data_IF_576411437527
#
_entry.id   IF_576411437527
#
_cell.length_a   1.000
_cell.length_b   1.000
_cell.length_c   1.000
_cell.angle_alpha   90.00
_cell.angle_beta   90.00
_cell.angle_gamma   90.00
#
_symmetry.space_group_name_H-M   'P 1'
#
loop_
_entity.id
_entity.type
_entity.pdbx_description
1 polymer ?
#
# COMPACT_ATOMS: atom_id res chain seq x y z
N UNK A 1 -11.01 -22.68 -21.18
CA UNK A 1 -10.55 -22.85 -20.18
C UNK A 1 -9.09 -22.98 -20.65
N UNK A 2 -8.69 -23.28 -21.93
CA UNK A 2 -7.00 -23.49 -22.39
C UNK A 2 -6.74 -21.91 -22.74
N UNK A 3 -7.57 -21.24 -23.11
CA UNK A 3 -7.17 -20.23 -23.96
C UNK A 3 -6.62 -19.05 -22.97
N UNK A 4 -7.00 -18.81 -21.62
CA UNK A 4 -6.78 -17.80 -21.11
C UNK A 4 -4.95 -18.42 -20.36
N UNK A 5 -4.71 -19.58 -20.39
CA UNK A 5 -3.36 -20.15 -20.16
C UNK A 5 -2.17 -19.61 -21.27
N UNK A 6 -2.54 -19.97 -22.47
CA UNK A 6 -2.03 -19.97 -23.54
C UNK A 6 -1.63 -18.22 -23.51
N UNK A 7 -2.21 -17.33 -23.58
CA UNK A 7 -2.45 -16.02 -23.41
C UNK A 7 -1.24 -14.98 -22.75
N UNK A 8 -1.23 -16.07 -21.28
CA UNK A 8 -0.28 -15.49 -20.02
C UNK A 8 0.66 -15.66 -20.52
N UNK A 9 0.85 -17.45 -21.06
CA UNK A 9 2.20 -18.09 -21.39
C UNK A 9 2.77 -17.23 -22.35
N UNK A 10 2.23 -16.83 -23.37
CA UNK A 10 2.95 -16.22 -24.37
C UNK A 10 3.23 -14.36 -24.29
N UNK A 11 2.51 -14.33 -23.52
CA UNK A 11 2.68 -12.49 -22.80
C UNK A 11 3.95 -12.28 -22.00
N UNK A 12 4.07 -13.17 -20.93
CA UNK A 12 5.42 -13.31 -20.15
C UNK A 12 6.56 -13.49 -20.86
N UNK A 13 6.69 -14.96 -21.60
CA UNK A 13 7.60 -15.11 -22.99
C UNK A 13 8.05 -13.61 -23.51
N UNK A 14 7.34 -12.72 -24.29
CA UNK A 14 7.39 -11.27 -24.86
C UNK A 14 8.19 -10.29 -23.83
N UNK A 15 7.71 -10.46 -22.65
CA UNK A 15 8.73 -9.62 -21.43
C UNK A 15 10.28 -10.36 -21.01
N UNK A 16 10.29 -11.65 -21.08
CA UNK A 16 11.71 -12.25 -21.11
C UNK A 16 12.41 -11.59 -21.84
N UNK A 17 12.02 -11.39 -23.31
CA UNK A 17 13.26 -11.59 -24.47
C UNK A 17 13.03 -10.00 -25.02
N UNK A 18 12.82 -9.15 -24.03
CA UNK A 18 12.97 -7.29 -24.32
C UNK A 18 14.03 -6.88 -23.09
N UNK A 19 15.09 -6.79 -23.24
CA UNK A 19 16.51 -6.34 -22.47
C UNK A 19 16.13 -5.13 -23.05
N UNK A 20 15.05 -4.23 -23.11
CA UNK A 20 15.36 -2.95 -23.57
C UNK A 20 14.70 -1.96 -22.36
N UNK A 21 15.90 -1.56 -21.50
CA UNK A 21 16.38 -0.33 -20.92
C UNK A 21 14.50 0.20 -20.14
N UNK A 22 14.73 -0.97 -19.14
CA UNK A 22 13.64 -0.38 -17.77
C UNK A 22 14.45 0.05 -16.77
N UNK A 23 13.91 1.95 -16.56
CA UNK A 23 14.12 2.36 -15.65
C UNK A 23 14.65 1.96 -14.34
N UNK A 24 16.02 1.54 -13.70
CA UNK A 24 16.30 0.99 -12.97
C UNK A 24 15.76 1.07 -11.84
N UNK A 25 14.17 0.55 -10.98
CA UNK A 25 13.81 0.12 -9.75
C UNK A 25 15.20 -0.02 -8.93
N UNK A 26 15.26 0.55 -7.75
CA UNK A 26 16.93 -0.36 -6.96
C UNK A 26 16.48 -1.76 -7.25
N UNK A 27 17.41 -2.50 -7.42
CA UNK A 27 17.68 -4.29 -7.15
C UNK A 27 17.07 -4.64 -5.95
N UNK A 28 16.64 -3.86 -4.67
CA UNK A 28 16.18 -4.68 -3.28
C UNK A 28 14.50 -4.99 -3.68
N UNK A 29 13.77 -3.66 -4.34
CA UNK A 29 12.63 -4.16 -4.50
C UNK A 29 11.58 -4.47 -5.18
N UNK A 30 12.72 -5.42 -6.21
CA UNK A 30 12.73 -6.59 -6.84
C UNK A 30 12.18 -7.93 -6.24
N UNK A 31 12.61 -8.17 -5.02
CA UNK A 31 12.67 -9.01 -4.06
C UNK A 31 11.13 -9.39 -3.27
N UNK A 32 10.87 -8.54 -3.10
CA UNK A 32 9.70 -8.17 -2.04
C UNK A 32 8.35 -9.22 -2.44
N UNK A 33 8.21 -9.59 -4.18
CA UNK A 33 6.82 -9.73 -4.12
C UNK A 33 7.06 -11.01 -5.26
N UNK A 34 6.56 -12.02 -5.51
CA UNK A 34 5.92 -12.79 -6.53
C UNK A 34 5.14 -12.90 -7.27
N UNK A 35 4.82 -13.56 -8.17
CA UNK A 35 3.66 -13.48 -8.98
C UNK A 35 3.72 -14.64 -9.49
N UNK A 36 2.02 -14.85 -9.71
CA UNK A 36 1.27 -16.25 -10.31
C UNK A 36 1.40 -17.66 -9.90
N UNK A 37 0.78 -18.32 -9.95
CA UNK A 37 0.91 -20.00 -9.24
C UNK A 37 2.29 -20.57 -8.97
N UNK A 38 3.44 -20.43 -9.60
CA UNK A 38 4.83 -20.94 -9.60
C UNK A 38 5.25 -19.64 -8.65
N UNK A 39 5.30 -18.70 -8.64
CA UNK A 39 6.30 -18.06 -7.17
C UNK A 39 7.01 -17.08 -8.22
N UNK A 40 6.57 -16.84 -9.57
CA UNK A 40 7.80 -15.89 -10.29
C UNK A 40 8.50 -14.87 -10.02
N UNK A 41 9.47 -14.46 -9.42
CA UNK A 41 10.07 -13.19 -9.69
C UNK A 41 9.91 -12.47 -10.99
N UNK A 42 9.00 -11.34 -11.21
CA UNK A 42 9.13 -10.67 -12.40
C UNK A 42 9.24 -9.02 -12.18
N UNK A 43 9.53 -8.08 -12.84
CA UNK A 43 10.00 -6.64 -12.67
C UNK A 43 8.72 -6.41 -13.15
N UNK A 44 8.44 -5.04 -11.96
CA UNK A 44 7.23 -4.92 -11.05
C UNK A 44 7.62 -3.12 -10.90
N UNK A 45 5.92 -2.42 -10.75
CA UNK A 45 6.21 -1.02 -9.96
C UNK A 45 4.84 -0.75 -9.16
N UNK A 46 4.95 0.12 -8.14
CA UNK A 46 3.89 -0.06 -7.38
C UNK A 46 3.01 1.17 -7.96
N UNK A 47 1.24 1.05 -7.97
CA UNK A 47 0.87 1.73 -8.28
C UNK A 47 0.39 3.42 -7.72
N UNK A 48 0.34 4.31 -8.71
CA UNK A 48 0.42 5.83 -7.94
C UNK A 48 -1.43 6.04 -7.45
N UNK A 49 -1.93 4.76 -7.39
CA UNK A 49 -3.33 5.48 -7.12
C UNK A 49 -3.85 4.63 -5.61
N UNK A 50 -2.96 3.75 -5.05
CA UNK A 50 -3.08 3.40 -4.25
C UNK A 50 -1.57 3.05 -3.40
N UNK A 51 -1.53 3.07 -2.08
CA UNK A 51 -0.35 2.56 -1.34
C UNK A 51 -0.45 1.36 -0.79
N UNK A 52 1.03 0.53 -0.80
CA UNK A 52 0.72 -0.78 -1.02
C UNK A 52 2.02 -1.10 0.05
N UNK A 53 1.57 -1.57 1.26
CA UNK A 53 2.69 -2.34 2.25
C UNK A 53 2.90 -3.18 2.06
N UNK A 54 3.14 -4.11 3.26
CA UNK A 54 4.30 -5.45 3.56
C UNK A 54 2.53 -5.88 4.14
N UNK A 55 1.91 -6.93 4.04
CA UNK A 55 0.76 -7.65 4.37
C UNK A 55 -0.07 -7.11 4.00
N UNK A 56 -0.41 -6.18 3.19
CA UNK A 56 -1.39 -5.82 2.57
C UNK A 56 -1.78 -7.08 1.41
N UNK A 57 -3.39 -7.41 1.13
CA UNK A 57 -3.17 -8.43 -0.09
C UNK A 57 -3.42 -7.31 -1.12
N UNK A 58 -2.58 -8.62 -2.11
CA UNK A 58 -1.83 -7.33 -3.29
C UNK A 58 -2.56 -8.24 -4.46
N UNK A 59 -2.56 -7.29 -5.42
CA UNK A 59 -2.38 -8.26 -7.05
C UNK A 59 -1.44 -7.33 -7.95
N UNK A 60 -1.27 -8.00 -8.70
CA UNK A 60 -0.48 -7.22 -10.59
C UNK A 60 -0.84 -7.14 -11.32
N UNK A 61 -1.05 -5.77 -12.14
CA UNK A 61 -2.28 -5.59 -13.41
C UNK A 61 -1.04 -5.44 -14.33
N UNK A 62 -1.16 -6.45 -15.80
CA UNK A 62 -0.19 -5.92 -16.62
C UNK A 62 -1.22 -4.91 -17.83
N UNK A 63 0.07 -4.24 -17.35
CA UNK A 63 -0.45 -2.98 -18.41
C UNK A 63 0.11 -2.88 -19.68
N UNK A 64 -0.25 -1.89 -20.39
CA UNK A 64 0.17 -2.11 -21.95
C UNK A 64 1.12 -1.98 -22.43
N UNK A 65 2.02 -0.82 -21.62
CA UNK A 65 3.27 -0.25 -21.94
C UNK A 65 4.16 -0.25 -20.68
N UNK A 66 3.64 -0.57 -19.23
CA UNK A 66 4.50 -0.27 -18.35
C UNK A 66 4.68 -1.29 -17.32
N UNK A 67 4.58 -2.58 -18.14
CA UNK A 67 4.60 -3.53 -17.49
C UNK A 67 3.37 -4.15 -16.64
N UNK A 68 4.55 -4.72 -14.90
CA UNK A 68 3.70 -4.88 -14.38
C UNK A 68 3.22 -3.83 -13.26
N UNK A 69 1.42 -3.49 -12.51
CA UNK A 69 1.72 -2.69 -11.81
C UNK A 69 0.96 -3.49 -10.33
N UNK A 70 1.22 -3.22 -9.24
CA UNK A 70 0.83 -3.71 -8.02
C UNK A 70 0.39 -2.82 -7.65
N UNK A 71 -1.03 -3.64 -7.31
CA UNK A 71 -1.92 -2.45 -6.65
C UNK A 71 -2.60 -3.65 -5.06
N UNK A 72 -3.17 -2.50 -4.18
CA UNK A 72 -3.48 -2.67 -3.25
C UNK A 72 -5.17 -3.37 -3.74
N UNK A 73 -5.81 -4.51 -3.33
CA UNK A 73 -6.83 -5.00 -3.43
C UNK A 73 -8.44 -4.12 -3.16
N UNK A 74 -8.11 -3.41 -2.04
CA UNK A 74 -9.18 -2.36 -2.05
C UNK A 74 -8.37 -1.33 -2.43
N UNK A 75 -8.22 -1.04 -3.36
CA UNK A 75 -7.92 0.21 -4.38
C UNK A 75 -9.14 0.54 -4.97
N UNK A 76 -9.28 1.96 -5.71
CA UNK A 76 -10.81 2.58 -6.18
C UNK A 76 -10.92 1.70 -7.33
N UNK A 77 -9.83 1.57 -7.84
CA UNK A 77 -9.63 1.77 -9.06
C UNK A 77 -9.63 -0.10 -9.36
N UNK A 78 -9.06 -0.74 -8.39
CA UNK A 78 -9.35 -2.68 -8.76
C UNK A 78 -10.55 -3.24 -9.15
N UNK A 79 -11.53 -2.53 -8.51
CA UNK A 79 -12.97 -3.13 -9.25
C UNK A 79 -13.04 -2.97 -10.42
N UNK A 80 -12.10 -1.83 -11.22
CA UNK A 80 -12.54 -1.92 -12.50
C UNK A 80 -11.58 -2.55 -13.77
N UNK A 81 -10.60 -2.41 -12.93
CA UNK A 81 -9.31 -3.43 -13.42
C UNK A 81 -9.46 -4.90 -13.83
N UNK A 82 -10.51 -5.25 -12.41
CA UNK A 82 -11.04 -6.85 -12.54
C UNK A 82 -12.43 -6.99 -12.99
N UNK A 83 -13.05 -6.04 -13.28
CA UNK A 83 -14.15 -6.57 -14.08
C UNK A 83 -14.17 -6.12 -15.47
N UNK A 84 -13.53 -5.39 -16.07
CA UNK A 84 -13.50 -4.95 -17.40
C UNK A 84 -11.93 -5.72 -17.67
N UNK A 85 -11.35 -6.76 -17.04
CA UNK A 85 -9.61 -6.74 -17.43
C UNK A 85 -8.80 -7.87 -16.89
N UNK A 86 -9.85 -8.98 -16.19
CA UNK A 86 -9.86 -9.65 -15.79
C UNK A 86 -8.22 -10.70 -15.80
N UNK A 87 -8.81 -11.08 -17.31
CA UNK A 87 -7.02 -11.46 -18.13
C UNK A 87 -5.96 -10.94 -17.66
N UNK A 88 -5.83 -9.36 -17.37
CA UNK A 88 -4.74 -9.14 -17.14
C UNK A 88 -4.25 -9.14 -15.72
N UNK A 89 -5.25 -9.09 -14.72
CA UNK A 89 -5.27 -9.78 -13.45
C UNK A 89 -4.23 -10.78 -12.99
N UNK A 90 -3.22 -10.51 -12.36
CA UNK A 90 -1.80 -11.29 -11.82
C UNK A 90 -2.09 -11.94 -10.57
N UNK A 91 -1.79 -13.05 -9.50
CA UNK A 91 -1.72 -12.79 -8.50
C UNK A 91 -0.25 -12.90 -7.96
N UNK A 92 -0.32 -12.02 -7.05
CA UNK A 92 0.91 -11.34 -6.32
C UNK A 92 0.59 -11.67 -5.03
N UNK A 93 2.47 -12.02 -4.59
CA UNK A 93 2.28 -12.58 -2.83
C UNK A 93 3.79 -11.89 -2.31
N UNK A 94 3.41 -11.36 -1.15
CA UNK A 94 4.77 -10.86 -0.77
C UNK A 94 5.86 -11.80 -0.17
N UNK A 95 7.15 -11.67 -0.31
CA UNK A 95 7.75 -13.12 0.22
C UNK A 95 8.83 -11.61 1.09
N UNK A 96 10.08 -12.00 1.63
CA UNK A 96 11.14 -11.08 2.14
C UNK A 96 10.92 -10.02 2.52
N UNK A 97 9.04 -9.55 3.23
CA UNK A 97 9.07 -7.82 3.46
C UNK A 97 9.64 -7.41 4.64
N UNK A 98 10.33 -8.32 5.52
CA UNK A 98 10.56 -7.90 7.00
C UNK A 98 10.93 -6.69 7.42
N UNK A 99 12.06 -6.19 6.04
CA UNK A 99 12.95 -4.74 6.64
C UNK A 99 12.81 -3.69 5.69
N UNK A 100 11.34 -4.15 4.80
CA UNK A 100 10.19 -2.56 4.14
C UNK A 100 9.99 -1.93 5.01
N UNK A 101 10.38 -0.80 4.92
CA UNK A 101 9.86 0.21 5.65
C UNK A 101 9.22 1.08 4.91
N UNK A 102 7.74 1.58 5.34
CA UNK A 102 6.87 1.89 4.43
C UNK A 102 6.31 3.56 4.67
N UNK A 103 6.26 4.42 4.41
CA UNK A 103 5.85 5.82 4.04
C UNK A 103 4.03 6.29 4.17
N UNK A 104 3.74 6.33 4.92
CA UNK A 104 2.10 6.41 4.66
C UNK A 104 1.60 7.89 5.01
N UNK A 105 0.00 7.93 5.15
CA UNK A 105 -0.25 8.97 5.49
C UNK A 105 -1.88 8.56 6.19
N UNK A 106 -2.24 9.06 7.53
CA UNK A 106 -3.27 8.56 8.12
C UNK A 106 -4.05 9.87 8.34
N UNK A 107 -5.28 9.94 8.21
CA UNK A 107 -6.33 10.91 8.37
C UNK A 107 -6.88 10.97 9.68
N UNK A 108 -6.92 11.79 10.37
CA UNK A 108 -7.23 11.56 11.88
C UNK A 108 -9.01 12.78 11.90
N UNK A 109 -9.77 12.32 12.57
CA UNK A 109 -11.00 13.78 12.35
C UNK A 109 -11.75 13.51 13.63
N UNK A 110 -12.00 14.46 14.54
CA UNK A 110 -12.24 14.53 15.82
C UNK A 110 -12.58 15.83 16.26
N UNK A 111 -13.18 15.64 17.75
CA UNK A 111 -13.84 16.75 18.39
C UNK A 111 -12.48 17.45 19.14
N UNK A 112 -12.31 18.80 18.71
CA UNK A 112 -11.24 19.75 19.11
C UNK A 112 -10.80 19.58 20.60
N UNK A 113 -9.82 19.50 21.36
CA UNK A 113 -9.41 19.40 22.66
C UNK A 113 -8.34 19.64 23.25
N UNK A 114 -8.00 20.66 24.47
CA UNK A 114 -7.08 20.56 24.97
C UNK A 114 -5.96 19.03 24.65
N UNK A 115 -4.79 18.95 24.51
CA UNK A 115 -4.23 18.05 24.95
C UNK A 115 -4.34 17.09 23.44
N UNK A 116 -5.10 16.93 22.40
CA UNK A 116 -5.58 15.89 21.71
C UNK A 116 -4.15 15.57 21.28
N UNK A 117 -3.46 16.41 20.24
CA UNK A 117 -1.82 16.05 19.72
C UNK A 117 -0.99 15.24 20.90
N UNK A 118 -0.85 15.33 21.86
CA UNK A 118 -0.14 15.29 22.75
C UNK A 118 -0.47 13.63 23.26
N UNK A 119 -1.77 13.46 23.08
CA UNK A 119 -2.19 12.10 23.18
C UNK A 119 -2.06 11.28 21.73
N UNK A 120 -2.24 11.79 20.70
CA UNK A 120 -1.86 10.63 19.33
C UNK A 120 -0.42 10.71 19.54
N UNK A 121 0.28 11.84 19.50
CA UNK A 121 1.69 11.48 19.47
C UNK A 121 2.16 10.76 20.51
N UNK A 122 2.05 10.43 21.83
CA UNK A 122 2.19 9.34 22.97
C UNK A 122 1.96 8.23 22.33
N UNK A 123 0.74 8.27 21.28
CA UNK A 123 0.42 6.73 21.01
C UNK A 123 1.85 6.06 20.25
N UNK A 124 1.47 7.76 18.84
CA UNK A 124 2.21 6.98 17.78
C UNK A 124 4.20 6.48 18.03
N UNK A 125 4.43 7.90 19.06
CA UNK A 125 5.96 7.95 19.39
C UNK A 125 6.23 6.71 20.22
N UNK A 126 5.68 6.84 21.48
CA UNK A 126 5.92 6.49 22.95
C UNK A 126 5.39 4.93 23.38
N UNK A 127 4.43 4.71 23.05
CA UNK A 127 3.47 3.59 22.94
C UNK A 127 3.83 2.60 21.66
N UNK A 128 4.37 3.20 20.41
CA UNK A 128 4.28 1.99 19.48
C UNK A 128 5.65 1.95 18.37
N UNK A 129 6.45 2.90 19.35
CA UNK A 129 7.40 3.52 18.52
C UNK A 129 7.94 3.31 17.09
N UNK A 130 6.84 4.21 16.39
CA UNK A 130 6.43 4.46 15.45
C UNK A 130 7.33 5.81 14.88
N UNK A 131 8.38 5.70 14.12
CA UNK A 131 8.50 7.43 13.48
C UNK A 131 7.92 8.17 12.94
N UNK A 132 7.01 9.15 13.39
CA UNK A 132 6.43 10.31 12.55
C UNK A 132 7.33 11.50 11.65
N UNK A 133 6.88 11.69 11.10
CA UNK A 133 7.61 12.24 9.61
C UNK A 133 6.95 14.08 9.58
N UNK A 134 5.51 13.94 9.61
CA UNK A 134 5.17 15.60 9.84
C UNK A 134 3.31 15.20 10.50
N UNK A 135 2.82 16.01 10.85
CA UNK A 135 1.73 16.74 11.23
C UNK A 135 1.07 17.89 10.52
N UNK A 136 0.01 17.55 10.15
CA UNK A 136 -0.82 18.82 10.11
C UNK A 136 -2.21 18.60 10.49
N UNK A 137 -2.59 19.66 11.21
CA UNK A 137 -3.70 19.53 11.69
C UNK A 137 -4.42 21.01 11.73
N UNK A 138 -5.79 20.98 11.02
CA UNK A 138 -6.48 22.19 11.01
C UNK A 138 -8.49 22.59 11.79
N UNK A 139 -8.27 22.99 13.02
CA UNK A 139 -9.50 23.09 13.95
C UNK A 139 -10.33 24.36 13.05
N UNK A 140 -11.61 23.42 13.34
CA UNK A 140 -12.82 24.75 12.50
C UNK A 140 -14.11 24.38 13.42
N UNK A 141 -14.52 25.36 14.50
CA UNK A 141 -15.77 24.98 15.12
C UNK A 141 -15.75 24.24 15.93
N UNK A 142 -14.43 23.95 16.27
CA UNK A 142 -14.40 22.52 17.38
C UNK A 142 -14.33 21.54 17.33
N UNK A 143 -14.45 21.15 15.68
CA UNK A 143 -13.89 20.22 14.83
C UNK A 143 -12.55 20.42 14.05
N UNK A 144 -11.97 19.19 14.49
CA UNK A 144 -10.55 19.35 13.69
C UNK A 144 -10.22 17.88 12.44
N UNK A 145 -9.51 17.95 11.81
CA UNK A 145 -8.87 17.39 10.87
C UNK A 145 -7.58 17.46 10.39
N UNK A 146 -7.12 16.37 10.75
CA UNK A 146 -5.40 15.95 10.99
C UNK A 146 -4.90 15.05 9.74
N UNK A 147 -4.10 15.32 9.22
CA UNK A 147 -3.13 13.95 8.26
C UNK A 147 -1.43 14.01 9.22
N UNK A 148 -1.43 12.87 9.04
CA UNK A 148 0.17 12.54 10.01
C UNK A 148 0.47 11.86 8.70
N UNK A 149 2.05 11.59 8.73
CA UNK A 149 2.80 10.90 7.60
C UNK A 149 4.06 10.40 8.54
N UNK A 150 3.90 8.99 8.61
CA UNK A 150 4.33 8.03 9.28
C UNK A 150 5.06 6.92 8.93
N UNK A 151 6.07 6.35 9.23
CA UNK A 151 6.99 4.87 9.09
C UNK A 151 6.51 4.00 9.35
N UNK A 152 5.84 2.93 8.81
CA UNK A 152 5.80 1.49 9.44
C UNK A 152 5.81 0.24 8.82
N UNK A 153 6.60 -0.53 9.66
CA UNK A 153 6.80 -1.88 8.89
C UNK A 153 5.87 -2.23 7.80
N UNK A 154 4.91 -2.94 8.39
CA UNK A 154 4.33 -3.73 8.00
C UNK A 154 2.36 -3.19 8.05
N UNK A 155 1.65 -3.51 7.85
CA UNK A 155 -0.10 -3.64 7.84
C UNK A 155 -1.08 -3.50 9.17
N UNK A 156 0.25 -4.90 9.76
CA UNK A 156 0.26 -5.61 10.98
C UNK A 156 0.21 -4.30 12.34
N UNK A 157 1.00 -3.19 12.12
CA UNK A 157 1.48 -2.59 12.64
C UNK A 157 0.84 -1.02 12.81
N UNK A 158 0.30 -1.02 11.62
CA UNK A 158 -0.65 0.03 10.86
C UNK A 158 -2.03 -0.19 11.60
N UNK A 159 -2.74 -1.61 11.29
CA UNK A 159 -3.79 -1.76 11.78
C UNK A 159 -3.98 -1.55 13.26
N UNK A 160 -2.59 -1.87 14.25
CA UNK A 160 -3.21 -1.85 15.54
C UNK A 160 -2.88 -0.36 15.90
N UNK A 161 -1.93 0.35 15.27
CA UNK A 161 -2.04 2.01 15.07
C UNK A 161 -3.06 2.51 15.46
N UNK A 162 -3.66 2.46 14.29
CA UNK A 162 -5.34 2.75 13.69
C UNK A 162 -6.38 2.41 14.90
N UNK A 163 -5.63 0.97 15.25
CA UNK A 163 -7.18 0.68 16.50
C UNK A 163 -6.95 1.56 17.77
N UNK A 164 -5.77 2.03 18.26
CA UNK A 164 -5.19 2.58 19.56
C UNK A 164 -5.68 3.80 19.22
N UNK A 165 -5.39 4.44 18.20
CA UNK A 165 -5.83 5.94 17.85
C UNK A 165 -7.12 6.09 17.67
N UNK A 166 -8.22 5.25 17.43
CA UNK A 166 -9.42 5.25 17.08
C UNK A 166 -10.08 5.43 18.96
N UNK A 167 -9.36 5.03 20.10
CA UNK A 167 -9.64 4.43 21.51
C UNK A 167 -9.21 6.13 21.96
N UNK A 168 -8.69 7.09 21.59
CA UNK A 168 -8.20 8.48 21.98
C UNK A 168 -9.66 8.96 22.16
N UNK A 169 -10.14 9.33 23.53
CA UNK A 169 -11.20 10.04 23.92
C UNK A 169 -11.32 10.92 22.36
N UNK A 170 -12.54 11.74 21.73
CA UNK A 170 -12.27 13.26 21.15
C UNK A 170 -12.31 12.24 19.61
N UNK A 171 -11.51 11.52 19.17
CA UNK A 171 -11.23 11.02 17.55
C UNK A 171 -12.94 9.58 17.24
N UNK A 172 -13.40 10.60 16.22
CA UNK A 172 -14.24 10.04 15.85
C UNK A 172 -14.17 9.01 14.45
N UNK A 173 -12.86 9.68 13.98
CA UNK A 173 -12.61 8.78 12.74
C UNK A 173 -10.93 9.07 12.58
N UNK A 174 -10.47 7.78 11.97
CA UNK A 174 -8.76 7.20 11.90
C UNK A 174 -9.34 6.50 10.38
N UNK A 175 -8.14 6.74 9.41
CA UNK A 175 -8.14 5.78 8.38
C UNK A 175 -6.96 6.49 7.15
N UNK A 176 -6.51 5.69 7.06
CA UNK A 176 -5.21 5.55 5.68
C UNK A 176 -5.82 5.84 4.60
N UNK A 177 -4.80 7.31 4.16
CA UNK A 177 -5.06 7.50 3.19
C UNK A 177 -4.65 7.06 1.57
#
# INVERSE_FOLDING_TARGET
LDSKKSFFGSLLQRFRKDKTEFVETPKSDLDLIVFGRNEEKLAYSFAKCCTVIPGDKIFGFLTINDGIKVHNENCPNAINLRANYDYRVMLAKWVNSERFINNIKIELQGMDRMGIINDVASIISNNMHIDMKGISINSIDGIFIGTISLEVKNKNQLDDLLKQLAQIEGIKKVKRL
#
